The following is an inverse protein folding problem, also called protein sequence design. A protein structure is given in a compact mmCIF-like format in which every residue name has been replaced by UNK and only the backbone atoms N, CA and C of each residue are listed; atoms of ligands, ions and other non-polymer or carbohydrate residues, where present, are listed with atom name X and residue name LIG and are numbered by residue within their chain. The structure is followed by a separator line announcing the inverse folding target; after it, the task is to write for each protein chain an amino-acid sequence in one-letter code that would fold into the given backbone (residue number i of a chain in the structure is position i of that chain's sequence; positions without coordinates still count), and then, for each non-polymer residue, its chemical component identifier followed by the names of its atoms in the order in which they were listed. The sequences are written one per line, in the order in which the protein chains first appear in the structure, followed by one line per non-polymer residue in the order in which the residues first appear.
data_IF_640932839542
#
_entry.id   IF_640932839542
#
_cell.length_a   1.000
_cell.length_b   1.000
_cell.length_c   1.000
_cell.angle_alpha   90.00
_cell.angle_beta   90.00
_cell.angle_gamma   90.00
#
_symmetry.space_group_name_H-M   'P 1'
#
loop_
_entity.id
_entity.type
_entity.pdbx_description
1 polymer ?
#
# COMPACT_ATOMS: atom_id res chain seq x y z
N UNK A 1 31.76 -6.96 32.75
CA UNK A 1 30.24 -5.97 31.96
C UNK A 1 28.89 -7.39 32.41
N UNK A 2 28.29 -6.84 32.86
CA UNK A 2 26.99 -7.77 33.27
C UNK A 2 25.42 -7.31 31.83
N UNK A 3 24.87 -8.16 32.00
CA UNK A 3 23.55 -7.74 30.93
C UNK A 3 23.20 -6.86 31.55
N UNK A 4 23.04 -6.27 32.63
CA UNK A 4 22.52 -4.55 33.20
C UNK A 4 23.24 -3.39 32.41
N UNK A 5 24.46 -3.54 32.21
CA UNK A 5 25.42 -2.61 31.38
C UNK A 5 25.07 -2.53 29.92
N UNK A 6 24.89 -4.17 29.10
CA UNK A 6 24.06 -3.93 27.70
C UNK A 6 23.36 -3.32 27.72
N UNK A 7 22.02 -3.26 28.87
CA UNK A 7 20.53 -2.21 28.56
C UNK A 7 20.89 -1.06 28.42
N UNK A 8 21.71 -0.57 29.88
CA UNK A 8 22.43 1.23 30.01
C UNK A 8 23.08 1.43 28.51
N UNK A 9 23.88 1.05 27.83
CA UNK A 9 24.46 1.04 26.70
C UNK A 9 23.58 1.42 25.19
N UNK A 10 22.28 0.61 25.99
CA UNK A 10 21.51 0.65 24.71
C UNK A 10 20.36 1.83 24.95
N UNK A 11 20.10 1.84 26.17
CA UNK A 11 19.24 3.18 26.92
C UNK A 11 20.41 4.59 26.13
N UNK A 12 21.14 4.65 26.46
CA UNK A 12 22.36 5.56 25.81
C UNK A 12 22.80 5.72 24.44
N UNK A 13 21.32 4.77 23.11
CA UNK A 13 21.99 4.76 21.96
C UNK A 13 23.04 4.43 21.64
N UNK A 14 23.98 3.72 22.38
CA UNK A 14 25.37 3.02 22.05
C UNK A 14 25.19 1.98 21.38
N UNK A 15 24.59 1.80 20.60
CA UNK A 15 23.82 0.04 20.11
C UNK A 15 25.20 -0.98 19.26
N UNK A 16 26.15 0.00 18.78
CA UNK A 16 27.33 -0.95 18.19
C UNK A 16 27.89 -1.64 19.58
N UNK A 17 28.13 -0.77 20.60
CA UNK A 17 28.52 -1.26 21.74
C UNK A 17 27.76 -1.97 22.38
N UNK A 18 26.54 -2.04 22.53
CA UNK A 18 25.10 -2.77 23.41
C UNK A 18 25.78 -4.84 22.68
N UNK A 19 25.68 -4.14 21.23
CA UNK A 19 25.34 -5.31 20.49
C UNK A 19 26.93 -6.10 20.84
N UNK A 20 28.02 -5.61 20.55
CA UNK A 20 29.47 -6.41 20.68
C UNK A 20 29.70 -7.17 22.06
N UNK A 21 28.61 -6.04 23.14
CA UNK A 21 28.71 -6.89 24.45
C UNK A 21 28.26 -7.98 24.45
N UNK A 22 26.86 -7.86 24.39
CA UNK A 22 25.73 -9.01 24.43
C UNK A 22 26.00 -9.91 23.81
N UNK A 23 26.85 -10.03 22.40
CA UNK A 23 26.54 -11.36 21.57
C UNK A 23 27.82 -12.29 22.23
N UNK A 24 29.09 -12.15 22.68
CA UNK A 24 30.16 -13.29 23.60
C UNK A 24 29.22 -13.49 24.71
N UNK A 25 28.65 -12.69 25.45
CA UNK A 25 27.73 -13.32 26.85
C UNK A 25 26.81 -14.34 26.39
N UNK A 26 25.59 -13.99 25.23
CA UNK A 26 24.91 -15.03 24.72
C UNK A 26 25.38 -16.25 24.53
N UNK A 27 26.78 -16.29 23.79
CA UNK A 27 27.37 -17.14 23.45
C UNK A 27 27.88 -18.14 24.69
N UNK A 28 27.76 -17.45 25.44
CA UNK A 28 28.58 -18.26 26.86
C UNK A 28 27.10 -18.93 27.47
N UNK A 29 26.48 -18.27 27.24
CA UNK A 29 25.10 -18.48 28.80
C UNK A 29 24.25 -18.10 27.81
N UNK A 30 23.28 -19.30 27.38
CA UNK A 30 21.60 -19.19 26.90
C UNK A 30 20.70 -18.89 27.91
N UNK A 31 20.93 -17.93 28.75
CA UNK A 31 19.75 -17.60 29.53
C UNK A 31 18.71 -16.76 29.58
N UNK A 32 17.81 -16.32 30.23
CA UNK A 32 16.15 -15.75 30.18
C UNK A 32 17.18 -14.51 29.87
N UNK A 33 17.66 -14.17 30.96
CA UNK A 33 18.05 -12.11 30.76
C UNK A 33 18.93 -12.18 29.57
N UNK A 34 20.29 -12.71 29.35
CA UNK A 34 21.20 -13.29 28.05
C UNK A 34 19.99 -13.12 26.44
N UNK A 35 19.12 -13.95 26.58
CA UNK A 35 18.34 -13.85 24.93
C UNK A 35 17.52 -12.84 24.81
N UNK A 36 16.87 -12.10 25.86
CA UNK A 36 15.78 -10.70 26.08
C UNK A 36 16.98 -9.78 25.40
N UNK A 37 18.62 -9.88 26.45
CA UNK A 37 19.37 -8.21 25.69
C UNK A 37 19.91 -8.64 24.69
N UNK A 38 20.04 -10.01 24.24
CA UNK A 38 20.24 -10.67 22.23
C UNK A 38 19.11 -9.97 21.59
N UNK A 39 17.72 -10.43 21.94
CA UNK A 39 16.65 -10.17 21.07
C UNK A 39 16.81 -8.39 20.88
N UNK A 40 16.51 -7.88 21.76
CA UNK A 40 16.18 -6.33 22.09
C UNK A 40 17.40 -5.67 21.15
N UNK A 41 18.79 -6.02 21.83
CA UNK A 41 19.58 -5.15 20.95
C UNK A 41 19.99 -5.50 19.42
N UNK A 42 19.97 -6.55 19.12
CA UNK A 42 19.55 -7.61 17.53
C UNK A 42 18.23 -6.36 17.00
N UNK A 43 17.42 -6.29 17.66
CA UNK A 43 16.30 -5.41 16.59
C UNK A 43 16.94 -3.85 16.33
N UNK A 44 17.37 -3.52 17.22
CA UNK A 44 18.52 -2.51 16.79
C UNK A 44 18.91 -1.91 16.02
N UNK A 45 20.39 -2.76 16.28
CA UNK A 45 21.11 -2.89 15.70
C UNK A 45 20.71 -3.39 14.06
N UNK A 46 19.70 -4.07 14.05
CA UNK A 46 19.15 -3.98 12.58
C UNK A 46 18.63 -3.27 11.96
N UNK A 47 18.00 -2.22 12.70
CA UNK A 47 17.53 -1.37 12.11
C UNK A 47 18.38 -0.15 11.49
N UNK A 48 19.55 -0.08 12.68
CA UNK A 48 20.99 0.94 12.26
C UNK A 48 21.58 0.47 11.22
N UNK A 49 21.18 -0.90 11.02
CA UNK A 49 22.01 -1.95 9.28
C UNK A 49 21.27 -1.13 7.99
N UNK A 50 20.16 -1.37 8.54
CA UNK A 50 19.04 -0.36 7.26
C UNK A 50 19.39 1.02 7.02
N UNK A 51 19.07 1.75 7.98
CA UNK A 51 19.29 3.22 8.01
C UNK A 51 20.99 3.48 7.13
N UNK A 52 22.07 2.51 7.91
CA UNK A 52 22.80 2.46 6.50
C UNK A 52 23.51 2.07 5.36
N UNK A 53 22.17 1.48 4.97
CA UNK A 53 22.18 0.59 3.60
C UNK A 53 23.19 -0.24 3.73
N UNK A 54 23.19 -0.86 4.68
CA UNK A 54 23.84 -2.31 4.83
C UNK A 54 22.82 -3.54 4.82
N UNK A 55 22.49 -3.52 3.77
CA UNK A 55 20.78 -4.53 3.90
C UNK A 55 20.85 -6.34 3.93
N UNK A 56 22.02 -6.78 3.37
CA UNK A 56 22.56 -7.97 3.43
C UNK A 56 22.84 -8.12 5.32
N UNK A 57 23.83 -7.28 5.90
CA UNK A 57 23.67 -7.25 6.99
C UNK A 57 22.37 -7.50 7.95
N UNK A 58 21.36 -6.13 7.88
CA UNK A 58 20.50 -5.97 8.61
C UNK A 58 19.30 -7.74 8.31
N UNK A 59 19.20 -8.12 7.16
CA UNK A 59 18.78 -9.15 6.67
C UNK A 59 19.43 -10.43 7.54
N UNK A 60 20.66 -10.72 7.27
CA UNK A 60 21.02 -11.70 7.92
C UNK A 60 20.86 -12.08 9.89
N UNK A 61 20.76 -10.14 10.56
CA UNK A 61 20.61 -10.11 11.84
C UNK A 61 18.97 -10.43 12.04
N UNK A 62 17.92 -9.98 10.88
CA UNK A 62 16.40 -10.70 11.21
C UNK A 62 16.39 -11.88 11.32
N UNK A 63 17.27 -13.04 10.14
CA UNK A 63 16.91 -14.21 10.18
C UNK A 63 17.28 -14.66 11.65
N UNK A 64 18.37 -14.10 11.97
CA UNK A 64 18.80 -14.63 13.74
C UNK A 64 18.15 -14.14 14.73
N UNK A 65 17.14 -13.22 14.33
CA UNK A 65 16.07 -12.75 15.17
C UNK A 65 15.05 -13.79 15.32
N UNK A 66 14.75 -14.13 13.81
CA UNK A 66 13.46 -15.46 13.74
C UNK A 66 14.01 -16.38 14.53
N UNK A 67 15.46 -17.19 14.61
CA UNK A 67 16.13 -17.85 15.10
C UNK A 67 15.72 -18.11 16.76
N UNK A 68 16.05 -16.84 17.10
CA UNK A 68 16.19 -16.43 18.64
C UNK A 68 14.54 -16.44 19.67
N UNK A 69 13.53 -15.71 18.73
CA UNK A 69 12.20 -15.60 19.30
C UNK A 69 11.92 -16.67 20.13
N UNK A 70 11.90 -17.84 19.24
CA UNK A 70 11.09 -19.12 20.13
C UNK A 70 11.77 -19.19 21.40
N UNK A 71 12.99 -18.80 21.84
CA UNK A 71 13.29 -19.09 23.28
C UNK A 71 13.76 -18.00 24.13
N UNK A 72 12.82 -17.13 23.75
CA UNK A 72 12.61 -15.88 24.57
C UNK A 72 11.34 -15.84 24.90
N UNK A 73 11.05 -15.52 26.40
CA UNK A 73 9.93 -16.00 27.13
C UNK A 73 9.47 -14.15 26.46
N UNK A 74 8.37 -14.18 25.75
CA UNK A 74 7.24 -13.00 25.31
C UNK A 74 5.79 -13.29 25.41
N UNK A 75 5.58 -13.71 27.31
CA UNK A 75 4.35 -13.43 27.80
C UNK A 75 3.47 -11.87 27.41
N UNK A 76 4.32 -10.61 27.01
CA UNK A 76 3.59 -9.66 26.99
C UNK A 76 3.41 -9.52 25.29
N UNK A 77 3.61 -10.41 24.36
CA UNK A 77 3.77 -10.19 23.40
C UNK A 77 4.53 -9.16 22.21
N UNK A 78 5.18 -8.19 23.16
CA UNK A 78 6.03 -7.11 22.57
C UNK A 78 6.97 -7.79 21.72
N UNK A 79 7.57 -8.94 21.94
CA UNK A 79 8.12 -9.46 20.97
C UNK A 79 7.46 -9.86 19.89
N UNK A 80 6.60 -10.72 19.58
CA UNK A 80 5.98 -11.01 18.35
C UNK A 80 5.15 -9.44 17.48
N UNK A 81 5.06 -8.50 17.90
CA UNK A 81 4.68 -7.69 17.80
C UNK A 81 5.77 -6.57 17.03
N UNK A 82 7.30 -6.69 18.14
CA UNK A 82 8.32 -6.26 17.00
C UNK A 82 8.76 -7.12 15.75
N UNK A 83 8.67 -8.47 15.86
CA UNK A 83 9.24 -8.82 14.97
C UNK A 83 8.06 -8.75 13.65
N UNK A 84 7.08 -8.77 13.74
CA UNK A 84 5.92 -8.30 12.75
C UNK A 84 6.35 -6.96 12.03
N UNK A 85 6.62 -5.81 12.88
CA UNK A 85 7.39 -4.50 12.55
C UNK A 85 8.72 -5.04 12.26
N UNK A 86 9.62 -5.73 12.61
CA UNK A 86 10.95 -5.98 11.45
C UNK A 86 10.32 -6.30 10.22
N UNK A 87 9.54 -7.38 10.11
CA UNK A 87 9.11 -8.14 8.50
C UNK A 87 8.75 -7.10 7.49
N UNK A 88 8.03 -5.39 8.42
CA UNK A 88 7.70 -4.65 7.24
C UNK A 88 8.73 -3.95 6.66
N UNK A 89 9.91 -3.75 7.14
CA UNK A 89 11.33 -2.85 7.42
C UNK A 89 11.84 -3.84 5.98
N UNK A 90 12.30 -5.43 6.35
CA UNK A 90 12.62 -6.40 5.20
C UNK A 90 11.89 -6.28 3.98
N UNK A 91 10.52 -6.77 4.02
CA UNK A 91 9.50 -6.23 2.69
C UNK A 91 9.91 -4.85 2.04
N UNK A 92 10.18 -4.14 2.71
CA UNK A 92 10.03 -2.22 1.86
C UNK A 92 11.99 -2.68 1.27
N UNK A 93 12.45 -3.41 1.74
CA UNK A 93 14.07 -3.44 1.57
C UNK A 93 14.80 -5.05 0.46
N UNK A 94 13.49 -6.16 0.29
CA UNK A 94 13.67 -7.30 -0.31
C UNK A 94 13.18 -7.03 -1.29
N UNK A 95 12.88 -7.95 -2.82
CA UNK A 95 12.62 -8.02 -3.88
C UNK A 95 11.95 -9.51 -3.38
N UNK A 96 12.35 -9.97 -2.58
CA UNK A 96 12.31 -11.66 -2.50
C UNK A 96 11.31 -11.89 -1.48
N UNK A 97 11.31 -11.16 -0.51
CA UNK A 97 10.72 -11.45 0.89
C UNK A 97 9.37 -11.07 0.53
N UNK A 98 8.07 -12.18 1.16
CA UNK A 98 7.34 -12.24 1.15
C UNK A 98 6.44 -11.89 2.43
N UNK A 99 6.02 -10.25 2.18
CA UNK A 99 5.66 -10.39 4.01
C UNK A 99 4.05 -11.17 3.94
N UNK A 100 3.21 -11.19 3.22
CA UNK A 100 2.18 -12.09 2.98
C UNK A 100 1.93 -13.34 3.54
N UNK A 101 3.29 -14.13 3.17
CA UNK A 101 3.58 -16.29 3.57
C UNK A 101 4.56 -15.67 5.02
N UNK A 102 4.57 -14.91 5.43
CA UNK A 102 5.38 -13.92 6.57
C UNK A 102 3.93 -13.96 8.02
N UNK A 103 3.05 -13.39 7.56
CA UNK A 103 2.53 -13.05 8.49
C UNK A 103 1.64 -13.97 8.46
N UNK A 104 0.85 -14.49 7.27
CA UNK A 104 0.32 -16.04 7.65
C UNK A 104 0.64 -16.86 8.43
N UNK A 105 2.10 -16.51 8.52
CA UNK A 105 3.30 -18.09 9.41
C UNK A 105 2.87 -17.49 10.64
N UNK A 106 3.25 -16.05 11.54
CA UNK A 106 3.71 -15.44 12.02
C UNK A 106 2.54 -15.16 13.22
N UNK A 107 1.58 -14.91 12.65
CA UNK A 107 0.47 -14.48 13.15
C UNK A 107 -0.36 -13.31 13.38
N UNK A 108 -1.48 -12.91 12.87
CA UNK A 108 -1.64 -11.46 12.80
C UNK A 108 -2.88 -11.02 14.07
N UNK A 109 -3.18 -12.67 14.55
CA UNK A 109 -3.80 -12.28 15.46
C UNK A 109 -3.36 -12.78 16.82
N UNK A 110 -1.91 -12.54 17.11
CA UNK A 110 -1.27 -12.73 18.29
C UNK A 110 -0.65 -11.07 18.23
N UNK A 111 -1.24 -9.91 17.52
CA UNK A 111 -1.40 -8.80 18.12
C UNK A 111 -2.36 -7.99 19.13
N UNK A 112 -1.55 -7.14 20.01
CA UNK A 112 -2.81 -6.92 21.23
C UNK A 112 -3.89 -5.94 20.70
N UNK A 113 -4.86 -5.49 21.83
CA UNK A 113 -5.74 -4.41 21.57
C UNK A 113 -5.05 -3.22 20.76
N UNK A 114 -3.61 -2.89 21.90
CA UNK A 114 -3.08 -1.35 22.18
C UNK A 114 -2.57 -1.56 20.63
N UNK A 115 -2.03 -3.16 20.05
CA UNK A 115 -1.40 -2.60 18.47
C UNK A 115 -2.78 -2.15 17.51
N UNK A 116 -3.92 -2.36 17.70
CA UNK A 116 -4.84 -2.02 16.52
C UNK A 116 -5.08 -0.48 16.61
N UNK A 117 -4.27 0.32 18.46
CA UNK A 117 -4.84 1.59 18.09
C UNK A 117 -3.95 2.81 17.29
N UNK A 118 -4.30 4.09 17.23
CA UNK A 118 -3.57 5.04 16.25
C UNK A 118 -2.93 5.08 17.41
N UNK A 119 -1.68 5.36 17.26
CA UNK A 119 -0.80 6.72 18.25
C UNK A 119 -0.74 7.99 17.72
N UNK A 120 -0.06 8.99 18.36
CA UNK A 120 0.51 9.88 17.98
C UNK A 120 1.74 10.18 18.25
N UNK A 121 2.56 10.45 17.08
CA UNK A 121 4.29 11.07 16.99
C UNK A 121 4.60 12.11 16.39
N UNK A 122 5.08 13.18 16.76
CA UNK A 122 5.43 14.65 16.79
C UNK A 122 3.97 15.13 16.44
N UNK A 123 3.00 14.87 17.58
CA UNK A 123 1.73 15.75 16.82
C UNK A 123 0.67 15.25 15.62
N UNK A 124 1.19 14.18 14.80
CA UNK A 124 0.83 13.56 14.12
C UNK A 124 -0.11 12.60 14.16
N UNK A 125 -1.17 12.32 13.84
CA UNK A 125 -1.78 10.90 14.07
C UNK A 125 -0.83 9.37 13.10
N UNK A 126 -0.47 8.67 13.63
CA UNK A 126 0.03 7.30 13.52
C UNK A 126 -1.06 6.24 13.30
N UNK A 127 -0.98 5.52 12.44
CA UNK A 127 -1.57 4.47 11.94
C UNK A 127 -1.21 3.29 12.94
N UNK A 128 -2.06 2.46 13.24
CA UNK A 128 -1.80 1.39 14.38
C UNK A 128 -0.92 0.26 13.25
N UNK A 129 0.14 -0.38 14.52
CA UNK A 129 0.86 -1.43 13.68
C UNK A 129 -0.24 -2.53 13.02
N UNK A 130 -1.17 -2.86 13.41
CA UNK A 130 -1.94 -4.20 12.76
C UNK A 130 -2.46 -3.09 11.18
N UNK A 131 -2.91 -2.44 11.37
CA UNK A 131 -3.46 -1.25 9.96
C UNK A 131 -2.30 -1.34 8.93
N UNK A 132 -0.98 -1.02 9.44
CA UNK A 132 0.24 -1.02 8.81
C UNK A 132 0.73 -2.04 8.01
N UNK A 133 0.80 -3.57 9.01
CA UNK A 133 1.00 -4.83 8.31
C UNK A 133 0.39 -5.22 7.26
N UNK A 134 -1.39 -4.77 7.47
CA UNK A 134 -2.38 -5.41 6.50
C UNK A 134 -2.23 -4.33 5.39
N UNK A 135 -1.64 -3.21 5.39
CA UNK A 135 -1.39 -2.32 4.22
C UNK A 135 0.06 -2.80 3.32
N UNK A 136 0.80 -3.28 4.32
CA UNK A 136 1.78 -4.14 3.22
C UNK A 136 1.35 -5.13 2.73
N UNK A 137 0.71 -6.27 3.53
CA UNK A 137 0.22 -7.20 2.82
C UNK A 137 -0.20 -7.19 1.11
N UNK A 138 -1.37 -5.76 1.28
CA UNK A 138 -1.87 -5.46 0.16
C UNK A 138 -1.34 -5.02 -0.68
N UNK A 139 -0.28 -4.36 -0.63
CA UNK A 139 0.67 -3.64 -1.29
C UNK A 139 1.11 -4.97 -2.12
N UNK A 140 1.55 -5.86 -1.10
CA UNK A 140 2.21 -7.15 -2.22
C UNK A 140 1.00 -7.81 -3.07
N UNK A 141 -0.12 -8.15 -2.83
CA UNK A 141 -1.04 -8.96 -3.31
C UNK A 141 -1.42 -8.10 -4.64
N UNK A 142 -1.46 -6.28 -4.28
CA UNK A 142 -2.01 -5.52 -5.32
C UNK A 142 -0.99 -5.78 -6.43
N UNK A 143 0.50 -5.98 -6.02
CA UNK A 143 1.83 -5.93 -7.05
C UNK A 143 1.45 -7.51 -8.16
N UNK A 144 0.89 -8.14 -7.30
CA UNK A 144 0.89 -9.36 -8.25
C UNK A 144 -0.74 -10.18 -7.93
N UNK A 145 -1.84 -9.50 -8.44
CA UNK A 145 -3.12 -10.18 -7.71
C UNK A 145 -2.66 -11.69 -8.24
N UNK A 146 -2.92 -12.58 -7.23
CA UNK A 146 -3.39 -14.09 -7.78
C UNK A 146 -4.59 -14.77 -6.94
N UNK A 147 -5.55 -15.76 -7.06
CA UNK A 147 -6.67 -16.10 -6.30
C UNK A 147 -6.18 -16.65 -4.84
N UNK A 148 -4.40 -18.01 -5.09
CA UNK A 148 -4.12 -18.20 -3.84
C UNK A 148 -3.74 -16.82 -3.03
N UNK A 149 -2.80 -15.81 -3.38
CA UNK A 149 -2.78 -14.42 -2.43
C UNK A 149 -3.91 -13.99 -2.64
N UNK A 150 -4.88 -14.18 -2.43
CA UNK A 150 -6.21 -13.72 -2.00
C UNK A 150 -7.03 -14.35 -0.92
N UNK A 151 -7.01 -15.68 -1.49
CA UNK A 151 -7.17 -16.61 0.22
C UNK A 151 -6.51 -16.80 1.17
N UNK A 152 -4.67 -16.13 0.70
CA UNK A 152 -4.16 -16.64 2.02
C UNK A 152 -4.22 -14.69 2.83
N UNK A 153 -4.27 -13.82 1.92
CA UNK A 153 -4.80 -12.21 3.02
C UNK A 153 -6.40 -12.21 3.07
N UNK A 154 -7.11 -12.84 3.09
CA UNK A 154 -8.50 -12.79 3.31
C UNK A 154 -8.56 -13.44 4.81
N UNK A 155 -7.74 -14.32 5.55
CA UNK A 155 -7.82 -14.21 7.43
C UNK A 155 -7.14 -12.92 7.78
N UNK A 156 -6.05 -12.27 7.15
CA UNK A 156 -5.60 -11.72 7.44
C UNK A 156 -6.50 -10.45 7.52
N UNK A 157 -7.17 -9.75 6.41
CA UNK A 157 -7.99 -9.02 6.30
C UNK A 157 -9.45 -8.67 7.46
N UNK A 158 -9.88 -10.16 7.84
CA UNK A 158 -10.89 -10.17 8.68
C UNK A 158 -10.68 -10.23 9.78
N UNK A 159 -8.71 -10.14 10.46
CA UNK A 159 -8.99 -9.89 11.85
C UNK A 159 -8.68 -7.89 11.49
N UNK A 160 -8.30 -7.36 10.76
CA UNK A 160 -8.11 -6.32 10.39
C UNK A 160 -9.88 -5.94 11.03
N UNK A 161 -10.55 -6.21 10.40
CA UNK A 161 -11.79 -5.66 10.26
C UNK A 161 -13.08 -6.33 11.48
N UNK A 162 -12.36 -7.08 12.38
CA UNK A 162 -12.46 -6.65 13.64
C UNK A 162 -12.84 -5.48 14.63
N UNK A 163 -11.36 -4.97 14.10
CA UNK A 163 -11.02 -3.92 15.04
C UNK A 163 -11.38 -2.24 14.17
N UNK A 164 -11.57 -2.23 12.78
CA UNK A 164 -11.74 -1.51 12.43
C UNK A 164 -12.51 -1.67 10.79
N UNK A 165 -13.92 -1.93 11.13
CA UNK A 165 -14.90 -2.51 9.96
C UNK A 165 -15.22 -1.66 9.04
N UNK A 166 -15.27 -0.31 9.65
CA UNK A 166 -15.67 0.87 8.53
C UNK A 166 -14.62 1.39 8.21
N UNK A 167 -13.39 0.97 8.21
CA UNK A 167 -12.21 2.05 7.73
C UNK A 167 -12.10 1.75 6.45
N UNK A 168 -11.87 3.20 5.88
CA UNK A 168 -11.93 3.09 4.15
C UNK A 168 -10.50 2.07 3.53
N UNK A 169 -9.74 1.75 4.56
CA UNK A 169 -8.60 1.06 3.76
C UNK A 169 -8.92 -0.41 3.77
N UNK A 170 -9.58 -0.88 4.73
CA UNK A 170 -9.91 -2.47 4.84
C UNK A 170 -11.10 -2.73 4.25
N UNK A 171 -11.98 -1.86 4.14
CA UNK A 171 -13.06 -1.67 2.82
C UNK A 171 -12.74 -1.85 1.09
N UNK A 172 -11.84 -0.68 0.98
CA UNK A 172 -10.79 -1.29 -0.50
C UNK A 172 -10.20 -2.71 -0.22
N UNK A 173 -9.64 -2.82 0.57
CA UNK A 173 -8.68 -4.16 0.98
C UNK A 173 -10.23 -5.31 0.14
N UNK A 174 -10.88 -5.34 1.11
CA UNK A 174 -12.33 -6.08 0.68
C UNK A 174 -12.62 -6.10 -0.53
N UNK A 175 -12.25 -4.77 -1.14
CA UNK A 175 -13.46 -5.01 -2.55
C UNK A 175 -12.31 -5.53 -3.41
N UNK A 176 -10.52 -5.47 -3.48
CA UNK A 176 -9.50 -6.09 -3.70
C UNK A 176 -9.60 -7.44 -3.68
N UNK A 177 -10.00 -7.87 -2.36
CA UNK A 177 -10.37 -9.44 -2.21
C UNK A 177 -11.51 -10.13 -3.40
N UNK A 178 -12.26 -9.52 -3.14
CA UNK A 178 -13.50 -9.15 -4.19
C UNK A 178 -13.18 -9.09 -6.18
N UNK A 179 -12.18 -8.39 -6.32
CA UNK A 179 -12.46 -8.06 -7.44
C UNK A 179 -10.88 -9.36 -8.23
N UNK A 180 -10.15 -9.86 -7.29
CA UNK A 180 -9.46 -11.33 -7.46
C UNK A 180 -10.05 -12.42 -7.47
N UNK A 181 -11.21 -12.38 -6.64
CA UNK A 181 -12.05 -13.49 -6.78
C UNK A 181 -12.85 -13.51 -7.49
N UNK A 182 -12.99 -12.58 -9.20
CA UNK A 182 -13.97 -12.49 -9.50
C UNK A 182 -15.58 -12.19 -8.70
N UNK A 183 -15.53 -11.40 -8.04
CA UNK A 183 -16.51 -11.39 -7.21
C UNK A 183 -16.97 -9.51 -7.34
N UNK A 184 -16.98 -9.35 -8.77
CA UNK A 184 -16.94 -8.52 -9.51
C UNK A 184 -18.27 -7.11 -8.47
N UNK A 185 -19.41 -7.46 -8.89
CA UNK A 185 -20.13 -6.94 -8.17
C UNK A 185 -20.57 -6.79 -6.72
N UNK A 186 -19.74 -6.72 -5.87
CA UNK A 186 -19.42 -7.02 -4.89
C UNK A 186 -18.17 -6.03 -4.55
N UNK A 187 -17.36 -6.37 -5.25
CA UNK A 187 -16.01 -5.04 -5.57
C UNK A 187 -17.41 -3.64 -5.53
N UNK A 188 -17.53 -3.65 -7.37
CA UNK A 188 -18.25 -2.52 -7.62
C UNK A 188 -19.38 -1.73 -6.13
N UNK A 189 -20.21 -2.50 -5.11
CA UNK A 189 -21.04 -1.83 -4.21
C UNK A 189 -19.76 -1.41 -3.45
N UNK A 190 -19.10 -1.94 -2.49
CA UNK A 190 -17.94 -1.32 -2.30
C UNK A 190 -17.41 -0.16 -2.63
N UNK A 191 -16.72 0.35 -3.52
CA UNK A 191 -16.50 1.28 -4.27
C UNK A 191 -17.38 2.28 -4.29
N UNK A 192 -18.44 2.13 -4.68
CA UNK A 192 -19.81 2.65 -5.08
C UNK A 192 -19.97 3.20 -3.22
N UNK A 193 -20.02 2.48 -2.30
CA UNK A 193 -20.51 3.34 -1.02
C UNK A 193 -19.20 3.86 -0.53
N UNK A 194 -17.79 3.69 -0.60
CA UNK A 194 -16.89 4.93 -0.42
C UNK A 194 -16.89 5.84 -1.01
N UNK A 195 -16.97 6.15 -2.61
CA UNK A 195 -17.26 7.25 -3.25
C UNK A 195 -18.32 8.26 -2.82
N UNK A 196 -19.32 7.66 -1.87
CA UNK A 196 -20.04 8.68 -1.16
C UNK A 196 -19.44 9.34 -0.46
N UNK A 197 -18.28 9.03 0.38
CA UNK A 197 -17.71 10.20 1.49
C UNK A 197 -16.49 10.21 1.06
N UNK A 198 -15.74 9.89 0.04
CA UNK A 198 -14.50 9.89 -0.15
C UNK A 198 -13.70 9.86 -1.73
N UNK A 199 -13.28 11.10 -2.06
CA UNK A 199 -13.26 11.22 -3.34
C UNK A 199 -11.65 11.42 -3.90
N UNK A 200 -10.78 10.40 -3.63
CA UNK A 200 -9.42 10.46 -3.97
C UNK A 200 -9.65 9.44 -5.29
N UNK A 201 -8.75 9.98 -6.25
CA UNK A 201 -8.95 9.99 -7.94
C UNK A 201 -8.86 8.33 -7.72
N UNK A 202 -7.81 7.70 -6.83
CA UNK A 202 -7.59 6.08 -7.07
C UNK A 202 -8.79 5.27 -7.21
N UNK A 203 -9.86 5.75 -6.11
CA UNK A 203 -11.19 5.09 -5.80
C UNK A 203 -11.65 5.15 -7.25
N UNK A 204 -11.75 6.13 -7.95
CA UNK A 204 -12.57 6.15 -9.30
C UNK A 204 -12.45 5.29 -10.13
N UNK A 205 -10.64 5.06 -10.27
CA UNK A 205 -9.73 4.89 -11.24
C UNK A 205 -10.25 3.21 -10.84
N UNK A 206 -10.16 2.85 -9.80
CA UNK A 206 -10.38 1.31 -9.31
C UNK A 206 -11.99 1.00 -9.73
N UNK A 207 -12.90 1.45 -9.57
CA UNK A 207 -14.12 1.28 -9.95
C UNK A 207 -14.70 1.34 -11.36
N UNK A 208 -13.66 2.42 -12.38
CA UNK A 208 -13.67 2.30 -13.77
C UNK A 208 -12.88 0.66 -14.09
N UNK A 209 -12.02 0.34 -13.54
CA UNK A 209 -11.25 -0.76 -14.19
C UNK A 209 -12.66 -2.41 -13.66
N UNK A 210 -13.75 -2.13 -13.05
CA UNK A 210 -14.50 -2.59 -12.59
C UNK A 210 -15.39 -2.60 -13.36
N UNK A 211 -15.92 -1.51 -14.26
CA UNK A 211 -16.96 -1.41 -15.38
C UNK A 211 -17.05 -1.56 -16.81
N UNK A 212 -17.89 -2.45 -17.18
CA UNK A 212 -17.89 -3.10 -18.48
C UNK A 212 -18.74 -1.57 -19.26
N UNK A 213 -19.68 -1.38 -18.87
CA UNK A 213 -20.22 -0.06 -19.63
C UNK A 213 -18.98 1.06 -20.27
N UNK A 214 -18.79 1.58 -21.40
CA UNK A 214 -17.96 2.33 -21.94
C UNK A 214 -18.45 3.67 -21.40
N UNK A 215 -19.45 4.18 -21.60
CA UNK A 215 -19.88 5.77 -21.02
C UNK A 215 -19.42 5.72 -19.60
N UNK A 216 -19.85 5.03 -18.56
CA UNK A 216 -19.39 5.40 -17.25
C UNK A 216 -18.31 5.10 -17.05
N UNK A 217 -17.03 4.30 -17.66
CA UNK A 217 -15.68 4.02 -17.95
C UNK A 217 -15.10 5.40 -17.97
N UNK A 218 -15.89 6.26 -19.41
CA UNK A 218 -15.54 7.37 -19.53
C UNK A 218 -15.55 8.78 -18.15
N UNK A 219 -16.62 8.49 -17.74
CA UNK A 219 -17.34 9.27 -16.51
C UNK A 219 -16.37 8.99 -15.24
N UNK A 220 -16.17 7.81 -15.16
CA UNK A 220 -15.10 7.59 -13.79
C UNK A 220 -13.84 8.26 -13.89
N UNK A 221 -13.27 7.65 -15.07
CA UNK A 221 -11.92 8.64 -15.42
C UNK A 221 -11.66 9.64 -15.42
N UNK A 222 -12.67 10.75 -16.00
CA UNK A 222 -12.69 11.94 -15.79
C UNK A 222 -12.61 12.64 -14.85
N UNK A 223 -13.56 12.09 -13.75
CA UNK A 223 -13.46 12.00 -12.20
C UNK A 223 -11.94 11.63 -11.74
N UNK A 224 -11.83 10.80 -11.98
CA UNK A 224 -10.06 10.21 -11.42
C UNK A 224 -9.27 11.34 -11.79
N UNK A 225 -9.05 11.67 -13.45
CA UNK A 225 -8.13 13.07 -13.76
C UNK A 225 -8.12 14.14 -12.91
N UNK A 226 -9.49 14.43 -12.97
CA UNK A 226 -9.88 15.95 -12.24
C UNK A 226 -9.59 16.11 -10.65
N UNK A 227 -9.92 14.71 -9.86
CA UNK A 227 -9.37 14.47 -7.97
C UNK A 227 -8.06 14.37 -7.96
N UNK A 228 -7.31 13.64 -9.14
CA UNK A 228 -5.74 13.63 -8.87
C UNK A 228 -5.10 15.23 -9.02
N UNK A 229 -4.36 15.18 -8.19
CA UNK A 229 -3.79 16.78 -7.62
C UNK A 229 -2.36 16.81 -8.70
N UNK A 230 -1.40 15.57 -8.53
CA UNK A 230 -0.37 15.47 -9.18
C UNK A 230 -0.12 15.09 -10.71
N UNK A 231 0.28 16.01 -11.80
CA UNK A 231 -0.11 15.40 -13.11
C UNK A 231 0.55 14.36 -13.57
N UNK A 232 1.84 13.78 -12.47
CA UNK A 232 2.62 12.56 -12.83
C UNK A 232 1.74 11.51 -13.05
N UNK A 233 0.94 11.39 -11.76
CA UNK A 233 -0.28 9.97 -11.32
C UNK A 233 -1.79 10.73 -12.45
N UNK A 234 -1.22 11.59 -13.47
CA UNK A 234 -2.58 11.97 -14.24
C UNK A 234 -2.22 11.12 -15.50
N UNK A 235 -1.37 10.91 -15.88
CA UNK A 235 -0.42 10.58 -17.34
C UNK A 235 -1.30 9.46 -18.05
N UNK A 236 -0.98 8.01 -17.20
CA UNK A 236 -1.88 6.73 -17.23
C UNK A 236 -2.96 7.06 -17.66
N UNK A 237 -3.61 7.81 -16.81
CA UNK A 237 -5.15 7.75 -17.08
C UNK A 237 -6.13 8.44 -18.25
N UNK A 238 -5.10 9.70 -17.99
CA UNK A 238 -5.40 10.24 -19.26
C UNK A 238 -4.86 9.50 -20.65
N UNK A 239 -3.99 8.81 -20.87
CA UNK A 239 -3.95 8.01 -22.30
C UNK A 239 -4.87 6.88 -22.13
N UNK A 240 -5.55 6.55 -20.80
CA UNK A 240 -6.41 5.48 -21.18
C UNK A 240 -7.52 6.06 -21.40
N UNK A 241 -8.53 7.24 -20.85
CA UNK A 241 -9.14 8.12 -21.39
C UNK A 241 -9.47 8.76 -22.98
N UNK A 242 -7.97 9.23 -23.34
CA UNK A 242 -7.84 9.07 -24.82
C UNK A 242 -8.41 8.22 -25.33
N UNK A 243 -8.13 6.93 -25.48
CA UNK A 243 -8.28 5.73 -26.15
C UNK A 243 -9.60 5.33 -25.86
N UNK A 244 -10.12 5.34 -24.48
CA UNK A 244 -11.45 5.24 -24.63
C UNK A 244 -12.57 6.33 -25.85
N UNK A 245 -11.96 7.65 -26.11
CA UNK A 245 -12.43 8.40 -26.55
C UNK A 245 -12.54 9.10 -28.06
N UNK A 246 -11.12 7.73 -28.57
CA UNK A 246 -10.85 8.06 -29.45
C UNK A 246 -12.03 7.80 -30.58
N UNK A 247 -12.79 6.73 -30.55
CA UNK A 247 -13.86 6.50 -31.73
C UNK A 247 -14.83 7.57 -32.16
N UNK A 248 -15.30 8.11 -30.60
CA UNK A 248 -16.63 8.83 -30.35
C UNK A 248 -16.77 10.83 -29.88
N UNK A 249 -15.54 11.07 -29.56
CA UNK A 249 -15.26 12.05 -29.11
C UNK A 249 -13.46 12.52 -29.03
N UNK A 250 -13.26 12.77 -30.54
CA UNK A 250 -12.28 12.41 -31.21
C UNK A 250 -11.62 14.07 -30.79
N UNK A 251 -12.01 15.15 -30.49
CA UNK A 251 -11.60 16.31 -29.86
C UNK A 251 -10.70 16.12 -28.34
N UNK A 252 -11.61 15.89 -27.74
CA UNK A 252 -11.57 15.54 -26.48
C UNK A 252 -10.47 13.91 -26.24
N UNK A 253 -10.45 13.47 -27.26
CA UNK A 253 -9.20 12.28 -27.02
C UNK A 253 -8.02 12.86 -27.59
N UNK A 254 -7.94 14.29 -28.04
CA UNK A 254 -6.24 14.64 -28.59
C UNK A 254 -6.45 15.67 -27.24
N UNK A 255 -7.05 16.46 -26.82
CA UNK A 255 -6.86 17.28 -25.65
C UNK A 255 -5.96 16.30 -24.61
N UNK A 256 -6.78 15.05 -24.02
CA UNK A 256 -6.16 14.05 -23.35
C UNK A 256 -5.01 13.46 -23.57
N UNK A 257 -4.33 13.27 -24.81
CA UNK A 257 -3.05 12.90 -25.47
C UNK A 257 -2.40 14.19 -25.61
N UNK A 258 -2.91 14.70 -25.42
CA UNK A 258 -1.49 16.28 -25.55
C UNK A 258 -1.30 16.50 -24.37
N UNK A 259 -2.03 16.63 -23.46
CA UNK A 259 -1.36 16.78 -21.77
C UNK A 259 -0.90 15.99 -21.29
N UNK A 260 -1.29 14.43 -21.81
CA UNK A 260 -0.21 13.53 -21.57
C UNK A 260 0.94 13.07 -21.75
N UNK A 261 1.22 13.57 -22.96
CA UNK A 261 2.62 13.70 -24.08
C UNK A 261 3.43 15.08 -23.31
N UNK A 262 2.88 15.79 -23.07
CA UNK A 262 3.25 17.38 -22.55
C UNK A 262 4.06 16.92 -21.08
N UNK A 263 3.04 16.20 -20.17
CA UNK A 263 3.45 15.93 -18.85
C UNK A 263 4.28 14.43 -18.93
N UNK A 264 4.52 13.89 -19.82
CA UNK A 264 5.51 12.89 -20.12
C UNK A 264 6.69 13.37 -20.45
N UNK A 265 6.89 14.69 -21.25
CA UNK A 265 7.97 15.32 -21.61
C UNK A 265 8.71 16.22 -20.77
N UNK A 266 7.88 16.92 -20.12
CA UNK A 266 8.21 17.22 -18.84
C UNK A 266 8.83 16.84 -17.40
N UNK A 267 8.17 15.29 -17.47
CA UNK A 267 9.07 14.43 -17.08
C UNK A 267 9.88 13.57 -17.31
N UNK A 268 10.30 13.70 -18.21
CA UNK A 268 11.76 12.96 -19.34
C UNK A 268 11.22 11.24 -19.63
N UNK A 269 10.19 11.42 -19.40
CA UNK A 269 9.64 10.00 -19.82
C UNK A 269 9.68 9.58 -21.21
N UNK A 270 9.65 8.72 -21.63
CA UNK A 270 9.90 7.95 -23.05
C UNK A 270 8.22 8.66 -23.47
N UNK A 271 8.15 8.69 -25.03
CA UNK A 271 6.99 8.85 -25.27
C UNK A 271 6.67 7.03 -26.03
N UNK A 272 5.66 6.40 -25.79
CA UNK A 272 5.41 5.12 -26.12
C UNK A 272 4.67 4.89 -27.99
N UNK A 273 4.98 3.73 -28.52
CA UNK A 273 4.64 4.11 -29.90
C UNK A 273 3.73 3.84 -30.03
N UNK A 274 2.65 3.87 -28.84
CA UNK A 274 0.89 3.78 -28.77
C UNK A 274 0.55 4.78 -28.71
N UNK A 275 1.57 5.94 -27.88
CA UNK A 275 1.20 7.32 -27.89
C UNK A 275 1.11 7.85 -29.20
N UNK A 276 2.54 7.89 -29.91
CA UNK A 276 2.62 8.05 -31.14
C UNK A 276 1.94 8.04 -31.69
N UNK A 277 1.33 6.45 -32.32
CA UNK A 277 0.25 6.00 -33.35
C UNK A 277 -1.11 6.73 -32.51
N UNK A 278 -1.47 6.83 -31.71
CA UNK A 278 -2.53 7.69 -31.59
C UNK A 278 -2.70 9.32 -31.92
N UNK A 279 -1.25 9.57 -31.57
CA UNK A 279 -1.08 10.86 -32.26
C UNK A 279 -1.46 11.25 -33.61
N UNK A 280 -0.31 10.44 -34.29
CA UNK A 280 -0.94 10.14 -35.79
C UNK A 280 -1.92 10.19 -36.37
N UNK A 281 -2.59 9.62 -35.27
CA UNK A 281 -4.30 8.97 -35.88
C UNK A 281 -5.17 10.38 -35.61
N UNK A 282 -4.65 11.26 -34.82
CA UNK A 282 -5.32 12.30 -34.22
C UNK A 282 -4.89 13.99 -34.90
N UNK A 283 -3.87 13.34 -36.27
CA UNK A 283 -2.88 14.59 -36.39
C UNK A 283 -4.12 15.53 -37.02
N UNK A 284 -5.38 15.66 -37.61
CA UNK A 284 -6.16 16.26 -38.50
C UNK A 284 -7.28 16.97 -37.31
N UNK A 285 -7.55 16.10 -36.51
CA UNK A 285 -8.23 16.55 -35.72
C UNK A 285 -8.20 17.87 -34.70
N UNK A 286 -8.92 18.53 -34.59
CA UNK A 286 -8.96 19.81 -33.33
C UNK A 286 -9.02 19.61 -32.26
N UNK A 287 -8.24 19.53 -31.40
CA UNK A 287 -8.23 19.19 -29.78
C UNK A 287 -9.29 20.16 -29.09
N UNK A 288 -10.09 19.80 -28.32
CA UNK A 288 -11.25 20.78 -27.28
C UNK A 288 -10.49 21.23 -26.95
N UNK A 289 -10.82 22.93 -26.80
CA UNK A 289 -10.51 24.00 -25.89
C UNK A 289 -10.50 23.79 -24.93
N UNK A 290 -9.77 23.71 -23.38
CA UNK A 290 -10.09 24.01 -22.24
C UNK A 290 -11.12 24.32 -21.55
N UNK A 291 -11.99 25.50 -22.26
CA UNK A 291 -13.14 25.33 -21.52
C UNK A 291 -14.52 24.30 -21.94
N UNK A 292 -14.06 23.58 -23.28
CA UNK A 292 -15.05 22.50 -23.68
C UNK A 292 -14.44 21.15 -23.02
N UNK A 293 -13.24 21.63 -22.41
CA UNK A 293 -12.78 20.16 -21.79
C UNK A 293 -13.28 19.96 -20.53
N UNK A 294 -13.52 21.14 -19.39
CA UNK A 294 -14.31 21.82 -18.45
C UNK A 294 -15.60 21.10 -18.40
N UNK A 295 -16.43 21.32 -19.44
CA UNK A 295 -17.77 21.28 -19.91
C UNK A 295 -17.77 20.03 -19.72
N UNK A 296 -17.45 19.36 -20.57
CA UNK A 296 -17.12 17.95 -20.81
C UNK A 296 -16.67 16.95 -19.65
N UNK A 297 -15.49 17.51 -18.52
CA UNK A 297 -16.05 17.23 -17.21
C UNK A 297 -16.92 17.40 -16.29
N UNK A 298 -17.58 18.18 -16.13
CA UNK A 298 -18.96 18.70 -15.40
C UNK A 298 -20.35 17.65 -16.14
N UNK A 299 -20.38 17.12 -17.33
CA UNK A 299 -21.23 16.43 -17.91
C UNK A 299 -20.59 14.91 -17.32
N UNK A 300 -20.06 14.89 -17.39
CA UNK A 300 -19.39 13.85 -17.19
C UNK A 300 -19.09 13.07 -15.65
N UNK A 301 -19.17 14.31 -14.95
CA UNK A 301 -19.32 14.27 -12.73
C UNK A 301 -20.51 14.18 -12.51
N UNK A 302 -22.16 14.78 -13.47
CA UNK A 302 -23.29 14.11 -12.72
C UNK A 302 -23.57 12.78 -13.51
N UNK A 303 -23.22 12.14 -14.41
CA UNK A 303 -22.91 10.80 -14.16
C UNK A 303 -22.22 9.54 -12.82
N UNK A 304 -21.67 10.08 -12.77
CA UNK A 304 -20.93 9.75 -11.92
C UNK A 304 -21.91 9.81 -10.87
N UNK A 305 -22.24 11.02 -10.16
CA UNK A 305 -23.20 11.24 -8.88
C UNK A 305 -24.37 10.66 -8.62
N UNK A 306 -25.03 10.23 -9.90
CA UNK A 306 -26.42 9.32 -10.53
C UNK A 306 -25.48 8.22 -10.13
N UNK A 307 -24.90 7.10 -10.45
CA UNK A 307 -24.47 6.51 -10.39
C UNK A 307 -24.38 5.75 -8.89
N UNK A 308 -23.32 6.78 -8.05
CA UNK A 308 -22.91 6.48 -7.01
C UNK A 308 -24.26 6.63 -5.84
N UNK A 309 -25.01 7.40 -5.85
CA UNK A 309 -26.23 7.90 -5.29
C UNK A 309 -27.10 6.34 -5.41
N UNK A 310 -26.97 6.12 -6.35
CA UNK A 310 -28.08 4.92 -6.94
C UNK A 310 -28.33 3.64 -6.23
N UNK A 311 -27.19 3.49 -4.93
CA UNK A 311 -27.23 2.42 -4.56
C UNK A 311 -28.32 2.24 -3.29
N UNK A 312 -29.01 1.60 -2.67
CA UNK A 312 -29.96 1.42 -2.20
C UNK A 312 -29.21 1.28 -0.94
N UNK A 313 -29.64 2.15 0.35
CA UNK A 313 -29.45 1.59 1.64
C UNK A 313 -29.60 -0.25 2.00
N UNK A 314 -28.24 -0.82 2.40
CA UNK A 314 -28.61 -1.86 2.91
C UNK A 314 -30.01 -1.99 4.07
#
# INVERSE_FOLDING_TARGET
MEVKDVFELRKQGKIEEAYNAIRPMYAAHKGHYTTMAMFWVGVDVMRLRYQQRRLEEAYKIFQSLLRLYPTMDDSSLRGQATMLRAAMFVFDHSTTFSILDFISKWGIEKLTDDDWLMTQSNGHPVQSLGMRIVGKVFKEVEGNPTVEMALKAAPILAESLKHSPYNPNNQRYKATIYTIMGKRDKAINIYRHLLRNHHQSYLYQKLAELITDKQLKIALLTRAIATQREEKFRQRLRFTLANLLFNNHKPYAKYELEKCIAARKAAKYSITWEMQNLSASLEEVVAASEVEQKAFYREQAAVVEKYVQTVGMP
#
